data_IF_962208988563
#
_entry.id   IF_962208988563
#
_cell.length_a   1.000
_cell.length_b   1.000
_cell.length_c   1.000
_cell.angle_alpha   90.00
_cell.angle_beta   90.00
_cell.angle_gamma   90.00
#
_symmetry.space_group_name_H-M   'P 1'
#
loop_
_entity.id
_entity.type
_entity.pdbx_description
1 polymer ?
#
# COMPACT_ATOMS: atom_id res chain seq x y z
N UNK A 1 21.15 -16.92 -71.75
CA UNK A 1 21.39 -15.68 -70.53
C UNK A 1 20.12 -15.80 -69.29
N UNK A 2 20.76 -16.13 -68.92
CA UNK A 2 20.16 -16.92 -67.38
C UNK A 2 19.61 -15.69 -66.11
N UNK A 3 19.62 -14.70 -65.61
CA UNK A 3 19.19 -13.68 -64.56
C UNK A 3 18.94 -15.08 -63.20
N UNK A 4 20.02 -14.80 -62.50
CA UNK A 4 20.33 -15.20 -61.35
C UNK A 4 20.10 -14.26 -60.22
N UNK A 5 18.66 -14.21 -59.62
CA UNK A 5 18.23 -13.46 -58.72
C UNK A 5 18.66 -14.11 -57.73
N UNK A 6 19.60 -13.28 -56.98
CA UNK A 6 20.02 -13.35 -55.57
C UNK A 6 19.21 -13.01 -54.30
N UNK A 7 18.21 -13.67 -53.24
CA UNK A 7 17.16 -13.73 -52.92
C UNK A 7 18.10 -13.55 -51.18
N UNK A 8 18.80 -12.50 -51.36
CA UNK A 8 18.80 -11.37 -49.46
C UNK A 8 18.01 -11.47 -48.55
N UNK A 9 18.01 -12.89 -47.64
CA UNK A 9 17.63 -13.32 -46.26
C UNK A 9 17.90 -12.66 -45.29
N UNK A 10 17.70 -11.34 -44.70
CA UNK A 10 18.22 -10.83 -43.67
C UNK A 10 17.60 -11.49 -42.85
N UNK A 11 17.91 -12.11 -41.93
CA UNK A 11 18.12 -12.65 -40.04
C UNK A 11 17.88 -11.43 -39.27
N UNK A 12 17.04 -10.77 -39.34
CA UNK A 12 16.37 -9.83 -38.21
C UNK A 12 16.81 -10.87 -36.88
N UNK A 13 18.38 -10.66 -36.31
CA UNK A 13 17.96 -11.46 -34.74
C UNK A 13 17.03 -10.69 -33.70
N UNK A 14 16.27 -10.72 -33.48
CA UNK A 14 15.42 -10.21 -32.38
C UNK A 14 16.02 -10.65 -31.43
N UNK A 15 16.75 -9.96 -30.56
CA UNK A 15 17.60 -9.95 -29.13
C UNK A 15 16.34 -10.07 -28.31
N UNK A 16 15.55 -10.64 -28.06
CA UNK A 16 14.71 -10.85 -26.97
C UNK A 16 15.60 -10.17 -26.10
N UNK A 17 15.61 -9.62 -25.18
CA UNK A 17 16.48 -9.20 -23.86
C UNK A 17 15.03 -9.69 -22.92
N UNK A 18 15.29 -11.29 -22.30
CA UNK A 18 14.67 -11.64 -21.63
C UNK A 18 15.35 -11.10 -20.80
N UNK A 19 14.30 -9.94 -19.22
CA UNK A 19 14.82 -9.69 -18.47
C UNK A 19 14.75 -10.92 -17.19
N UNK A 20 15.91 -10.67 -16.93
CA UNK A 20 16.37 -11.81 -15.88
C UNK A 20 15.11 -12.00 -14.67
N UNK A 21 14.63 -12.04 -13.91
CA UNK A 21 13.68 -12.15 -12.97
C UNK A 21 13.82 -13.69 -12.09
N UNK A 22 14.12 -12.80 -10.92
CA UNK A 22 14.41 -14.41 -9.99
C UNK A 22 13.29 -14.29 -9.11
N UNK A 23 12.71 -15.15 -9.30
CA UNK A 23 11.38 -15.98 -8.48
C UNK A 23 11.64 -16.85 -6.93
N UNK A 24 10.87 -16.39 -6.12
CA UNK A 24 11.61 -17.25 -4.77
C UNK A 24 10.46 -18.03 -4.35
N UNK A 25 9.88 -18.94 -3.66
CA UNK A 25 8.85 -19.50 -3.32
C UNK A 25 8.84 -19.01 -1.74
N UNK A 26 8.16 -18.80 -1.09
CA UNK A 26 7.74 -18.35 0.37
C UNK A 26 6.95 -19.43 1.12
N UNK A 27 7.79 -19.17 2.39
CA UNK A 27 6.15 -19.84 3.59
C UNK A 27 4.73 -19.29 3.30
N UNK A 28 4.33 -19.41 4.44
CA UNK A 28 3.15 -18.63 4.84
C UNK A 28 3.24 -17.76 5.36
N UNK A 29 2.51 -16.25 5.37
CA UNK A 29 2.66 -15.20 6.08
C UNK A 29 1.33 -14.38 6.12
N UNK A 30 0.88 -13.68 7.31
CA UNK A 30 -0.38 -13.14 7.78
C UNK A 30 -0.13 -11.77 7.25
N UNK A 31 1.13 -11.35 7.83
CA UNK A 31 1.92 -9.56 7.57
C UNK A 31 2.83 -9.41 7.04
N UNK A 32 3.13 -8.33 6.34
CA UNK A 32 4.79 -7.99 5.49
C UNK A 32 5.02 -6.47 6.13
N UNK A 33 6.10 -6.00 5.71
CA UNK A 33 7.01 -5.35 6.53
C UNK A 33 7.49 -4.98 5.28
N UNK A 34 7.84 -3.85 4.66
CA UNK A 34 8.15 -3.37 3.43
C UNK A 34 9.10 -2.16 3.50
N UNK A 35 10.49 -2.00 3.32
CA UNK A 35 11.20 -1.02 4.05
C UNK A 35 12.46 -0.15 2.83
N UNK A 36 13.34 0.63 2.96
CA UNK A 36 14.17 1.43 2.15
C UNK A 36 13.70 1.88 0.74
N UNK A 37 12.97 2.20 0.38
CA UNK A 37 12.29 2.67 -0.84
C UNK A 37 11.70 1.67 -2.03
N UNK A 38 11.34 0.72 -1.50
CA UNK A 38 11.32 -0.44 -1.81
C UNK A 38 9.86 -0.65 -2.39
N UNK A 39 9.52 -0.28 -4.12
CA UNK A 39 8.37 -0.56 -4.78
C UNK A 39 7.71 -2.14 -4.51
N UNK A 40 6.54 -2.31 -3.89
CA UNK A 40 5.90 -3.64 -4.04
C UNK A 40 4.84 -3.71 -4.60
N UNK A 41 4.08 -4.18 -5.47
CA UNK A 41 3.27 -4.63 -5.67
C UNK A 41 2.52 -5.66 -5.52
N UNK A 42 1.15 -5.72 -4.41
CA UNK A 42 0.78 -6.91 -4.34
C UNK A 42 -0.12 -7.88 -5.38
N UNK A 43 0.33 -9.13 -5.35
CA UNK A 43 -0.77 -9.89 -6.04
C UNK A 43 -1.23 -11.24 -5.82
N UNK A 44 -2.56 -11.21 -5.99
CA UNK A 44 -3.21 -12.43 -5.25
C UNK A 44 -2.89 -13.62 -6.62
N UNK A 45 -2.86 -14.21 -6.07
CA UNK A 45 -2.35 -15.99 -6.60
C UNK A 45 -2.58 -17.43 -5.61
N UNK A 46 -2.40 -18.29 -6.36
CA UNK A 46 -2.53 -19.95 -5.71
C UNK A 46 -1.26 -19.86 -4.52
N UNK A 47 -0.29 -19.37 -5.17
CA UNK A 47 0.83 -19.63 -4.18
C UNK A 47 1.91 -18.26 -3.80
N UNK A 48 2.55 -18.61 -2.82
CA UNK A 48 3.41 -17.51 -1.79
C UNK A 48 4.99 -17.15 -2.68
N UNK A 49 4.99 -16.38 -3.68
CA UNK A 49 6.01 -16.33 -4.37
C UNK A 49 6.42 -14.86 -4.35
N UNK A 50 8.29 -14.57 -4.28
CA UNK A 50 8.49 -13.34 -4.28
C UNK A 50 9.48 -13.17 -5.62
N UNK A 51 9.01 -12.21 -6.64
CA UNK A 51 9.45 -12.05 -7.88
C UNK A 51 10.27 -10.68 -8.35
N UNK A 52 12.02 -10.72 -8.07
CA UNK A 52 12.80 -8.79 -8.03
C UNK A 52 12.77 -9.09 -9.15
N UNK A 53 12.41 -8.12 -9.65
CA UNK A 53 12.44 -7.14 -11.54
C UNK A 53 13.93 -6.58 -11.50
N UNK A 54 14.18 -6.79 -12.81
CA UNK A 54 15.72 -6.63 -12.71
C UNK A 54 16.56 -7.43 -12.22
N UNK A 55 17.95 -6.99 -12.64
CA UNK A 55 19.29 -7.94 -11.77
C UNK A 55 19.97 -7.33 -10.70
N UNK A 56 18.53 -7.33 -9.79
CA UNK A 56 18.44 -6.81 -8.37
C UNK A 56 18.71 -7.83 -7.04
N UNK A 57 18.54 -8.90 -7.26
CA UNK A 57 18.19 -9.71 -6.38
C UNK A 57 19.12 -10.01 -5.71
N UNK A 58 20.61 -9.61 -6.03
CA UNK A 58 21.35 -9.53 -4.38
C UNK A 58 21.30 -8.31 -3.58
N UNK A 59 20.66 -7.64 -4.09
CA UNK A 59 20.25 -5.88 -3.32
C UNK A 59 19.40 -6.16 -2.43
N UNK A 60 18.32 -7.35 -2.73
CA UNK A 60 17.48 -7.59 -1.74
C UNK A 60 17.40 -8.47 -0.94
N UNK A 61 17.13 -8.18 0.43
CA UNK A 61 16.90 -9.19 1.81
C UNK A 61 15.21 -9.30 2.09
N UNK A 62 14.69 -10.24 1.96
CA UNK A 62 13.73 -10.80 2.89
C UNK A 62 13.91 -12.14 3.33
N UNK A 63 13.06 -12.07 4.74
CA UNK A 63 12.98 -13.08 5.93
C UNK A 63 11.84 -13.08 6.39
N UNK A 64 11.49 -14.19 6.09
CA UNK A 64 9.85 -14.83 6.64
C UNK A 64 10.27 -15.37 8.28
N UNK A 65 9.71 -14.69 9.49
CA UNK A 65 10.08 -15.10 10.77
C UNK A 65 8.25 -15.42 11.34
N UNK A 66 7.53 -16.33 11.69
CA UNK A 66 6.94 -16.52 12.64
C UNK A 66 5.72 -15.47 11.66
N UNK A 67 5.14 -16.12 10.41
CA UNK A 67 4.35 -14.91 9.55
C UNK A 67 4.64 -14.08 9.11
N UNK A 68 5.47 -13.09 9.57
CA UNK A 68 6.08 -11.69 9.37
C UNK A 68 6.97 -11.88 8.08
N UNK A 69 6.70 -11.55 6.81
CA UNK A 69 7.72 -11.07 5.97
C UNK A 69 8.10 -9.82 5.87
N UNK A 70 9.51 -9.58 6.39
CA UNK A 70 10.03 -8.27 6.14
C UNK A 70 10.87 -8.38 4.60
N UNK A 71 10.58 -7.35 3.85
CA UNK A 71 11.67 -7.00 2.59
C UNK A 71 12.26 -5.97 2.95
N UNK A 72 13.55 -5.96 2.82
CA UNK A 72 14.48 -4.30 2.93
C UNK A 72 15.58 -4.96 1.79
N UNK A 73 16.61 -3.54 1.55
CA UNK A 73 17.80 -3.65 0.67
C UNK A 73 18.18 -4.64 1.78
N UNK A 74 19.87 -4.89 1.15
CA UNK A 74 21.16 -5.20 2.21
C UNK A 74 21.92 -3.75 2.11
N UNK A 75 22.66 -3.44 3.29
CA UNK A 75 23.34 -2.50 3.80
C UNK A 75 25.17 -3.26 2.65
N UNK A 76 25.54 -2.08 2.02
CA UNK A 76 25.34 -0.69 1.71
C UNK A 76 24.12 -0.16 0.66
N UNK A 77 23.73 -1.00 0.50
CA UNK A 77 22.51 -0.30 -1.09
C UNK A 77 21.42 0.23 -0.20
N UNK A 78 21.06 0.01 0.82
CA UNK A 78 19.98 1.05 1.56
C UNK A 78 20.37 2.24 1.13
N UNK A 79 21.55 2.75 0.88
CA UNK A 79 21.64 4.10 0.63
C UNK A 79 21.88 4.67 -0.94
N UNK A 80 21.30 3.71 -1.47
CA UNK A 80 21.25 3.54 -2.91
C UNK A 80 19.77 4.49 -3.55
N UNK A 81 20.59 5.04 -4.88
CA UNK A 81 18.80 5.58 -4.88
C UNK A 81 18.24 4.66 -6.28
N UNK A 82 18.86 3.89 -6.63
CA UNK A 82 18.21 3.07 -7.96
C UNK A 82 17.27 2.43 -7.32
N UNK A 83 15.72 2.45 -7.56
CA UNK A 83 14.40 2.04 -7.72
C UNK A 83 14.28 0.67 -7.50
N UNK A 84 14.23 -0.14 -6.54
CA UNK A 84 14.09 -1.48 -6.66
C UNK A 84 12.32 -1.80 -6.31
N UNK A 85 12.24 -2.98 -7.65
CA UNK A 85 11.11 -3.28 -7.94
C UNK A 85 10.55 -4.53 -8.09
N UNK A 86 9.38 -4.92 -6.72
CA UNK A 86 8.89 -5.95 -6.32
C UNK A 86 7.90 -6.58 -6.75
N UNK A 87 7.40 -7.63 -7.30
CA UNK A 87 6.31 -8.45 -6.91
C UNK A 87 5.94 -9.51 -6.20
N UNK A 88 5.14 -9.51 -5.09
CA UNK A 88 4.94 -10.25 -4.17
C UNK A 88 3.18 -10.99 -4.41
N UNK A 89 3.47 -12.05 -4.95
CA UNK A 89 2.18 -12.72 -4.93
C UNK A 89 1.86 -13.76 -3.18
N UNK A 90 0.90 -13.87 -3.28
CA UNK A 90 0.34 -13.95 -1.80
C UNK A 90 -1.37 -15.00 -2.13
N UNK A 91 -1.36 -16.13 -1.53
CA UNK A 91 -2.29 -16.50 -1.45
C UNK A 91 -3.62 -17.09 -0.60
N UNK A 92 -3.13 -16.24 0.68
CA UNK A 92 -4.21 -16.03 1.76
C UNK A 92 -4.23 -14.98 2.35
N UNK A 93 -5.17 -14.80 3.04
CA UNK A 93 -5.16 -13.44 3.46
C UNK A 93 -4.61 -12.65 4.37
N UNK A 94 -3.55 -11.29 3.68
CA UNK A 94 -2.59 -10.35 4.56
C UNK A 94 -3.21 -9.56 5.66
N UNK A 95 -3.40 -10.04 6.60
CA UNK A 95 -3.86 -9.31 7.91
C UNK A 95 -3.43 -8.28 8.15
N UNK A 96 -2.06 -7.71 7.73
CA UNK A 96 -1.37 -6.50 7.74
C UNK A 96 -0.57 -6.19 7.05
N UNK A 97 -0.69 -4.57 6.07
CA UNK A 97 0.23 -4.27 5.39
C UNK A 97 0.86 -3.22 6.33
N UNK A 98 2.29 -2.84 6.00
CA UNK A 98 3.23 -2.28 6.75
C UNK A 98 4.43 -1.56 6.23
N UNK A 99 4.16 -0.23 5.48
CA UNK A 99 5.31 0.20 4.83
C UNK A 99 5.80 1.24 5.54
N UNK A 100 6.90 1.10 5.62
CA UNK A 100 7.69 1.83 6.13
C UNK A 100 9.20 2.51 5.71
N UNK A 101 9.80 3.68 5.73
CA UNK A 101 10.99 4.46 4.93
C UNK A 101 11.14 4.27 3.46
N UNK A 102 10.01 5.24 3.09
CA UNK A 102 9.87 5.39 1.89
C UNK A 102 9.00 4.92 1.07
N UNK A 103 9.20 3.59 1.47
CA UNK A 103 8.79 2.69 0.65
C UNK A 103 7.44 2.54 -0.07
N UNK A 104 7.11 2.14 -1.96
CA UNK A 104 5.84 2.56 -1.94
C UNK A 104 5.16 0.84 -1.87
N UNK A 105 3.71 0.76 -1.82
CA UNK A 105 3.07 -0.80 -1.60
C UNK A 105 2.03 -0.45 -2.77
N UNK A 106 1.52 -1.10 -3.65
CA UNK A 106 0.64 -1.00 -4.27
C UNK A 106 -0.08 -2.84 -4.29
N UNK A 107 -1.54 -2.60 -4.60
CA UNK A 107 -2.42 -3.99 -4.70
C UNK A 107 -3.64 -3.30 -5.06
N UNK A 108 -4.06 -4.57 -6.03
CA UNK A 108 -5.86 -4.26 -6.62
C UNK A 108 -6.99 -5.12 -5.90
N UNK A 109 -8.03 -4.93 -5.78
CA UNK A 109 -8.71 -6.46 -5.75
C UNK A 109 -8.40 -7.23 -4.34
N UNK A 110 -8.08 -6.53 -3.79
CA UNK A 110 -8.11 -7.01 -1.74
C UNK A 110 -8.97 -7.34 -1.46
N UNK A 111 -10.05 -8.62 -1.57
CA UNK A 111 -10.99 -8.92 -0.87
C UNK A 111 -10.65 -9.86 0.59
N UNK A 112 -11.32 -9.05 1.52
CA UNK A 112 -10.84 -10.34 3.14
C UNK A 112 -11.63 -9.31 4.28
N UNK A 113 -12.04 -10.37 5.36
CA UNK A 113 -12.79 -9.79 6.39
C UNK A 113 -11.96 -8.66 6.67
N UNK A 114 -10.74 -8.83 7.59
CA UNK A 114 -10.06 -7.60 7.99
C UNK A 114 -8.62 -7.54 7.33
N UNK A 115 -8.20 -6.05 7.16
CA UNK A 115 -7.42 -5.47 7.25
C UNK A 115 -6.81 -4.29 7.98
N UNK A 116 -5.56 -4.49 8.28
CA UNK A 116 -4.67 -3.52 8.45
C UNK A 116 -3.35 -2.67 7.87
N UNK A 117 -3.61 -1.43 7.48
CA UNK A 117 -2.67 -0.87 6.42
C UNK A 117 -1.64 0.49 7.36
N UNK A 118 -0.89 0.24 7.48
CA UNK A 118 0.57 1.06 7.79
C UNK A 118 1.29 1.58 6.83
N UNK A 119 1.33 2.83 7.43
CA UNK A 119 2.17 3.90 6.30
C UNK A 119 3.25 4.69 7.47
N UNK A 120 4.28 4.35 7.68
CA UNK A 120 4.78 5.56 8.22
C UNK A 120 6.48 5.99 7.86
N UNK A 121 7.19 6.74 8.11
CA UNK A 121 8.43 7.23 7.47
C UNK A 121 8.45 7.64 5.96
N UNK A 122 7.45 8.36 5.97
CA UNK A 122 7.35 8.74 4.33
C UNK A 122 6.82 7.17 3.54
N UNK A 123 6.43 6.41 3.54
CA UNK A 123 6.12 5.13 2.95
C UNK A 123 4.66 5.57 2.07
N UNK A 124 4.19 5.45 1.13
CA UNK A 124 2.84 5.11 0.37
C UNK A 124 2.21 4.28 0.14
N UNK A 125 1.44 3.88 0.41
CA UNK A 125 0.17 3.32 0.21
C UNK A 125 -0.71 2.83 -0.48
N UNK A 126 -1.27 2.18 -2.00
CA UNK A 126 -2.39 2.37 -2.87
C UNK A 126 -2.78 0.95 -3.12
N UNK A 127 -4.36 1.32 -2.88
CA UNK A 127 -4.84 -0.05 -2.52
C UNK A 127 -6.32 0.19 -2.71
N UNK A 128 -7.06 -1.08 -3.70
CA UNK A 128 -8.32 -1.35 -3.82
C UNK A 128 -8.59 -2.25 -3.12
N UNK A 129 -9.26 -2.41 -2.00
CA UNK A 129 -9.86 -3.00 -1.25
C UNK A 129 -11.47 -3.46 -1.11
N UNK A 130 -11.78 -4.27 -0.52
CA UNK A 130 -12.92 -4.88 0.22
C UNK A 130 -13.04 -5.95 0.99
N UNK A 131 -13.28 -4.61 2.67
CA UNK A 131 -13.25 -5.40 4.06
C UNK A 131 -14.39 -5.25 4.73
N UNK A 132 -14.51 -6.40 5.76
CA UNK A 132 -15.41 -5.76 6.85
C UNK A 132 -14.79 -4.75 8.14
N UNK A 133 -13.74 -4.90 8.29
CA UNK A 133 -13.19 -4.13 9.12
C UNK A 133 -11.94 -4.04 8.86
N UNK A 134 -11.45 -2.40 8.48
CA UNK A 134 -10.24 -1.92 8.07
C UNK A 134 -9.85 -1.18 9.58
N UNK A 135 -8.48 -0.99 9.46
CA UNK A 135 -7.87 -0.53 10.63
C UNK A 135 -6.60 0.19 9.78
N UNK A 136 -6.43 1.79 9.94
CA UNK A 136 -5.83 2.33 8.91
C UNK A 136 -4.69 3.14 10.11
N UNK A 137 -3.19 3.35 10.14
CA UNK A 137 -2.62 3.42 10.44
C UNK A 137 -1.72 4.59 9.92
N UNK A 138 -1.78 6.31 9.78
CA UNK A 138 -0.70 6.69 8.86
C UNK A 138 -0.13 8.30 9.52
N UNK A 139 0.99 7.68 9.89
CA UNK A 139 2.22 8.08 10.53
C UNK A 139 3.26 9.15 10.08
N UNK A 140 3.92 9.96 11.19
CA UNK A 140 5.24 10.26 10.43
C UNK A 140 5.51 10.34 8.76
N UNK A 141 4.76 11.57 8.43
CA UNK A 141 5.22 11.80 6.85
C UNK A 141 4.13 10.10 5.64
N UNK A 142 3.90 9.07 6.77
CA UNK A 142 2.86 8.22 6.06
C UNK A 142 1.87 9.28 4.99
N UNK A 143 1.41 8.01 3.83
CA UNK A 143 0.28 8.30 2.79
C UNK A 143 -0.54 7.15 2.75
N UNK A 144 -1.78 7.19 2.92
CA UNK A 144 -2.61 6.14 2.51
C UNK A 144 -3.97 6.16 1.78
N UNK A 145 -3.73 5.84 0.68
CA UNK A 145 -4.72 5.86 -0.43
C UNK A 145 -5.52 4.80 -0.74
N UNK A 146 -6.74 4.84 -0.23
CA UNK A 146 -7.72 3.65 -0.20
C UNK A 146 -8.97 3.50 -1.27
N UNK A 147 -9.17 2.93 -2.04
CA UNK A 147 -10.37 2.57 -2.94
C UNK A 147 -11.19 1.81 -2.85
N UNK A 148 -12.09 1.27 -3.07
CA UNK A 148 -13.74 0.19 -2.83
C UNK A 148 -14.51 0.48 -1.72
N UNK A 149 -14.19 -0.25 -1.00
CA UNK A 149 -15.37 -1.17 0.03
C UNK A 149 -15.28 -0.87 1.42
N UNK A 150 -15.64 -0.60 2.66
CA UNK A 150 -15.47 -1.00 3.73
C UNK A 150 -16.65 -1.35 4.73
N UNK A 151 -17.24 -2.11 5.64
CA UNK A 151 -18.15 -1.86 6.70
C UNK A 151 -17.83 -1.01 7.73
N UNK A 152 -16.57 -1.26 8.09
CA UNK A 152 -16.39 -0.54 9.56
C UNK A 152 -14.44 0.37 9.32
N UNK A 153 -14.53 1.21 9.79
CA UNK A 153 -13.20 1.98 9.43
C UNK A 153 -12.42 2.55 10.48
N UNK A 154 -11.75 1.90 11.21
CA UNK A 154 -10.70 2.75 12.50
C UNK A 154 -9.33 3.38 11.85
N UNK A 155 -9.18 4.84 11.51
CA UNK A 155 -8.32 5.66 11.62
C UNK A 155 -7.55 6.07 12.37
N UNK A 156 -5.95 6.05 12.59
CA UNK A 156 -5.53 7.01 13.34
C UNK A 156 -4.67 7.58 12.39
N UNK A 157 -4.51 9.09 12.18
CA UNK A 157 -3.42 10.20 11.01
C UNK A 157 -2.94 11.15 12.33
N UNK A 158 -1.57 10.84 12.13
CA UNK A 158 -1.11 11.47 13.16
C UNK A 158 0.63 12.28 12.79
N UNK A 159 1.16 12.95 13.22
CA UNK A 159 2.62 13.28 12.80
C UNK A 159 3.34 13.95 11.43
N UNK A 160 1.80 14.69 10.24
CA UNK A 160 1.59 15.29 8.94
C UNK A 160 1.83 13.82 8.39
N UNK A 161 1.04 12.36 8.93
CA UNK A 161 0.52 11.61 8.40
C UNK A 161 -0.71 11.90 7.13
N UNK A 162 -1.00 11.50 6.10
CA UNK A 162 -2.11 11.61 5.23
C UNK A 162 -2.94 10.21 4.48
N UNK A 163 -4.21 10.71 4.88
CA UNK A 163 -5.22 9.30 4.25
C UNK A 163 -6.16 10.04 3.41
N UNK A 164 -6.29 9.64 2.02
CA UNK A 164 -7.01 9.77 1.06
C UNK A 164 -7.77 8.71 0.79
N UNK A 165 -8.91 8.84 1.63
CA UNK A 165 -9.82 7.87 1.71
C UNK A 165 -11.15 8.39 0.94
N UNK A 166 -11.52 8.79 0.04
CA UNK A 166 -12.74 9.41 -0.61
C UNK A 166 -12.94 8.65 -1.70
N UNK A 167 -12.27 7.62 -2.32
CA UNK A 167 -12.47 6.54 -2.80
C UNK A 167 -12.95 5.34 -2.42
N UNK A 168 -12.93 4.79 -1.35
CA UNK A 168 -13.35 4.12 -0.17
C UNK A 168 -14.85 4.24 0.82
N UNK A 169 -15.67 3.51 0.54
CA UNK A 169 -17.10 3.59 0.66
C UNK A 169 -16.85 3.02 1.54
N UNK A 170 -17.80 3.60 2.99
CA UNK A 170 -18.34 3.42 3.81
C UNK A 170 -19.14 2.75 4.69
N UNK A 171 -19.49 2.09 4.87
CA UNK A 171 -21.25 2.14 5.06
C UNK A 171 -21.78 1.95 6.50
N UNK A 172 -20.90 1.47 7.35
CA UNK A 172 -21.35 1.16 9.10
C UNK A 172 -20.86 2.24 9.92
N UNK A 173 -19.77 1.86 10.27
CA UNK A 173 -19.26 2.86 11.39
C UNK A 173 -17.42 3.32 11.13
N UNK A 174 -17.81 4.38 11.20
CA UNK A 174 -16.38 5.87 11.09
C UNK A 174 -15.89 5.45 12.24
N UNK A 175 -14.91 5.53 12.61
CA UNK A 175 -13.79 5.89 14.07
C UNK A 175 -12.42 6.56 13.10
N UNK A 176 -12.20 8.13 13.81
CA UNK A 176 -11.56 8.62 13.08
C UNK A 176 -10.73 9.89 14.07
N UNK A 177 -9.31 9.85 14.54
CA UNK A 177 -8.79 10.45 14.57
C UNK A 177 -7.32 10.97 14.02
N UNK A 178 -7.12 12.30 14.08
CA UNK A 178 -6.22 12.99 13.40
C UNK A 178 -5.57 13.80 14.41
N UNK A 179 -4.38 14.16 14.63
CA UNK A 179 -3.09 14.51 15.56
C UNK A 179 -2.42 15.65 14.73
N UNK A 180 -1.50 16.24 15.06
CA UNK A 180 -0.19 16.58 14.90
C UNK A 180 0.00 16.91 13.07
N UNK A 181 -0.59 18.12 12.55
CA UNK A 181 -0.08 18.05 11.03
C UNK A 181 -0.90 17.66 10.02
N UNK A 182 -1.62 16.55 10.87
CA UNK A 182 -2.42 15.21 9.61
C UNK A 182 -3.05 15.88 9.26
N UNK A 183 -4.26 14.86 8.03
CA UNK A 183 -4.89 15.25 7.08
C UNK A 183 -5.84 13.84 6.63
N UNK A 184 -6.91 13.74 7.53
CA UNK A 184 -7.66 12.61 6.99
C UNK A 184 -8.81 12.80 6.21
N UNK A 185 -9.43 12.62 4.95
CA UNK A 185 -10.20 12.67 4.10
C UNK A 185 -10.77 11.53 3.85
N UNK A 186 -12.30 11.20 3.98
CA UNK A 186 -12.81 9.99 3.95
C UNK A 186 -14.23 10.56 3.35
N UNK A 187 -14.94 8.64 3.23
CA UNK A 187 -16.30 8.97 3.39
C UNK A 187 -16.78 8.00 4.58
N UNK A 188 -18.13 8.23 5.66
CA UNK A 188 -18.92 8.09 6.45
C UNK A 188 -20.06 7.35 6.05
N UNK A 189 -20.05 6.05 6.66
CA UNK A 189 -21.36 5.72 6.55
C UNK A 189 -22.38 6.33 7.92
N UNK A 190 -22.56 5.15 8.58
CA UNK A 190 -24.10 5.60 9.81
C UNK A 190 -23.74 6.39 10.90
N UNK A 191 -23.20 6.41 11.66
CA UNK A 191 -21.63 6.61 12.54
C UNK A 191 -20.31 7.24 11.96
N UNK A 192 -20.35 8.31 12.65
CA UNK A 192 -19.08 9.06 12.74
C UNK A 192 -18.69 9.40 13.90
N UNK A 193 -17.70 9.03 14.90
CA UNK A 193 -16.73 9.17 15.64
C UNK A 193 -15.44 10.12 15.38
N UNK A 194 -15.28 11.32 15.31
CA UNK A 194 -14.29 12.24 14.50
C UNK A 194 -13.40 12.85 16.13
N UNK A 195 -12.36 12.30 16.18
CA UNK A 195 -11.14 13.24 17.32
C UNK A 195 -10.08 14.19 16.48
N UNK A 196 -9.95 15.43 16.86
CA UNK A 196 -9.41 16.03 16.22
C UNK A 196 -8.04 17.04 17.03
N UNK A 197 -6.69 17.05 16.89
CA UNK A 197 -5.92 17.24 18.06
C UNK A 197 -4.53 18.10 17.55
N UNK A 198 -4.04 18.94 17.86
CA UNK A 198 -3.12 19.93 17.84
C UNK A 198 -3.03 20.21 16.46
N UNK A 199 -3.82 20.69 15.29
CA UNK A 199 -3.82 20.78 14.56
C UNK A 199 -4.36 20.34 13.30
N UNK A 200 -4.42 19.00 13.40
CA UNK A 200 -4.44 18.15 12.50
C UNK A 200 -6.51 18.61 11.39
N UNK A 201 -6.37 17.79 10.54
CA UNK A 201 -8.21 18.19 9.93
C UNK A 201 -8.52 16.71 9.45
N UNK A 202 -9.75 16.81 9.64
CA UNK A 202 -10.68 15.37 9.53
C UNK A 202 -11.50 16.45 8.19
N UNK A 203 -12.02 15.87 6.82
CA UNK A 203 -12.58 16.35 5.99
C UNK A 203 -13.20 14.89 5.51
N UNK A 204 -14.64 14.97 5.51
CA UNK A 204 -15.71 13.99 5.77
C UNK A 204 -16.94 14.36 4.80
N UNK A 205 -17.11 13.27 3.65
CA UNK A 205 -18.35 13.04 2.56
C UNK A 205 -19.49 12.20 3.55
N UNK A 206 -20.57 12.33 3.57
CA UNK A 206 -21.92 11.58 4.02
C UNK A 206 -22.18 12.52 4.98
N UNK A 207 -23.59 11.86 5.60
CA UNK A 207 -24.47 12.41 5.80
C UNK A 207 -24.82 10.94 7.09
N UNK A 208 -23.79 11.09 8.10
CA UNK A 208 -23.57 9.88 9.25
C UNK A 208 -25.37 10.43 10.24
N UNK A 209 -26.13 9.00 10.45
CA UNK A 209 -27.14 9.62 11.35
C UNK A 209 -26.99 9.93 13.30
N UNK A 210 -25.81 9.06 13.17
CA UNK A 210 -25.12 9.46 14.09
C UNK A 210 -23.70 9.96 14.40
N UNK A 211 -23.31 11.37 15.08
CA UNK A 211 -22.33 11.89 14.46
C UNK A 211 -21.69 12.30 16.08
N UNK A 212 -20.24 11.92 16.72
CA UNK A 212 -19.57 12.63 17.76
C UNK A 212 -18.62 12.94 17.49
N UNK A 213 -18.30 14.58 17.69
CA UNK A 213 -17.01 15.39 17.22
C UNK A 213 -16.18 15.53 18.57
N UNK A 214 -14.87 15.67 18.60
CA UNK A 214 -14.52 16.19 19.51
C UNK A 214 -12.86 16.98 19.35
N UNK A 215 -13.07 18.59 19.70
CA UNK A 215 -11.55 18.90 19.04
C UNK A 215 -10.73 18.88 20.26
N UNK A 216 -9.37 19.03 20.28
CA UNK A 216 -8.71 19.17 21.55
C UNK A 216 -7.51 20.05 20.97
N UNK A 217 -7.06 21.06 21.44
CA UNK A 217 -5.78 21.89 21.03
C UNK A 217 -6.05 22.41 19.72
N UNK A 218 -6.99 22.79 19.16
CA UNK A 218 -7.04 23.11 17.53
C UNK A 218 -7.30 22.33 16.59
N UNK A 219 -7.80 22.23 15.45
CA UNK A 219 -7.92 21.35 14.24
C UNK A 219 -9.68 21.89 13.64
N UNK A 220 -9.60 21.04 12.65
CA UNK A 220 -10.37 21.19 11.52
C UNK A 220 -11.68 19.96 11.40
N UNK A 221 -12.28 19.64 12.05
CA UNK A 221 -13.85 18.68 11.22
C UNK A 221 -14.75 19.43 10.43
N UNK A 222 -14.71 18.73 9.08
CA UNK A 222 -15.59 19.83 8.16
C UNK A 222 -16.36 18.62 7.16
N UNK A 223 -17.70 18.63 6.83
CA UNK A 223 -18.24 18.12 5.92
C UNK A 223 -17.86 19.04 4.32
N UNK A 224 -17.83 17.55 3.74
CA UNK A 224 -17.16 18.07 2.30
C UNK A 224 -18.61 17.97 1.55
N UNK A 225 -18.79 18.61 0.32
CA UNK A 225 -19.87 18.00 -0.49
C UNK A 225 -19.70 17.42 -1.07
#
# INVERSE_FOLDING_TARGET
MKNYTLLLIILINTSLFSQSTKTTSLGDFYKIKIFNGIKLELIKDKENKLEILEDKTDKVRFKNSNGILKISLKFPDNLSVNEIKVKLYYKQDIQVIDGNEGSVITGNNINQTYLEVKAQEGATIQLDISTKHLKVKSITGGIIQLTGKTKNQELEVDLYGVYHGYGLETTDNTTVKSGIGSKAELKTGETLNAKVSFGGSILYKGTPEVKQTKKVAGGIIKQMN
#
